data_IF_240123424082
#
_entry.id   IF_240123424082
#
_cell.length_a   1.000
_cell.length_b   1.000
_cell.length_c   1.000
_cell.angle_alpha   90.00
_cell.angle_beta   90.00
_cell.angle_gamma   90.00
#
_symmetry.space_group_name_H-M   'P 1'
#
loop_
_entity.id
_entity.type
_entity.pdbx_description
1 polymer ?
#
# COMPACT_ATOMS: atom_id res chain seq x y z
N UNK A 1 0.60 -23.11 9.70
CA UNK A 1 0.69 -22.12 9.40
C UNK A 1 -0.36 -20.86 9.09
N UNK A 2 -0.17 -20.39 9.63
CA UNK A 2 -1.83 -18.83 10.04
C UNK A 2 -1.93 -18.29 8.42
N UNK A 3 -2.80 -18.73 8.27
CA UNK A 3 -3.15 -18.37 6.24
C UNK A 3 -2.95 -16.95 6.56
N UNK A 4 -1.89 -16.55 5.38
CA UNK A 4 -2.02 -14.96 4.64
C UNK A 4 -3.55 -14.54 4.81
N UNK A 5 -3.33 -13.49 5.79
CA UNK A 5 -4.81 -12.53 5.43
C UNK A 5 -4.96 -11.95 4.00
N UNK A 6 -5.71 -12.49 3.13
CA UNK A 6 -5.72 -12.13 1.67
C UNK A 6 -6.39 -10.71 1.43
N UNK A 7 -5.25 -9.90 1.76
CA UNK A 7 -6.10 -8.35 1.36
C UNK A 7 -7.26 -8.48 -0.21
N UNK A 8 -8.20 -8.26 -0.43
CA UNK A 8 -8.46 -7.95 -1.65
C UNK A 8 -7.77 -7.24 -2.57
N UNK A 9 -7.95 -6.87 -3.63
CA UNK A 9 -7.94 -6.27 -4.62
C UNK A 9 -8.39 -4.52 -4.59
N UNK A 10 -9.62 -4.29 -3.75
CA UNK A 10 -10.08 -2.77 -3.26
C UNK A 10 -9.19 -2.91 -2.24
N UNK A 11 -9.12 -3.75 -1.44
CA UNK A 11 -8.39 -3.08 0.04
C UNK A 11 -7.39 -2.95 0.02
N UNK A 12 -6.58 -3.29 -1.11
CA UNK A 12 -4.98 -2.76 -1.31
C UNK A 12 -5.24 -1.47 -2.18
N UNK A 13 -5.73 -1.31 -2.99
CA UNK A 13 -6.18 0.17 -3.73
C UNK A 13 -6.76 1.23 -2.41
N UNK A 14 -7.24 0.94 -1.81
CA UNK A 14 -7.74 1.81 -0.73
C UNK A 14 -6.65 2.16 0.12
N UNK A 15 -5.65 1.18 0.78
CA UNK A 15 -4.45 1.54 0.91
C UNK A 15 -3.49 2.06 0.45
N UNK A 16 -3.00 1.96 -0.80
CA UNK A 16 -2.43 2.94 -1.59
C UNK A 16 -2.82 4.11 -1.38
N UNK A 17 -3.95 4.43 -1.64
CA UNK A 17 -4.18 5.89 -1.75
C UNK A 17 -4.27 6.32 -0.31
N UNK A 18 -4.50 5.96 0.31
CA UNK A 18 -3.62 6.22 2.09
C UNK A 18 -2.27 6.35 2.19
N UNK A 19 -1.64 5.44 1.40
CA UNK A 19 -0.48 5.32 1.19
C UNK A 19 0.38 7.14 0.74
N UNK A 20 -0.30 7.39 -0.37
CA UNK A 20 0.20 8.44 -1.08
C UNK A 20 -0.55 9.75 -0.30
N UNK A 21 -1.51 9.93 0.13
CA UNK A 21 -1.64 11.05 1.69
C UNK A 21 -1.01 11.21 2.19
N UNK A 22 -0.61 10.36 2.95
CA UNK A 22 0.64 10.20 4.47
C UNK A 22 2.10 10.37 3.69
N UNK A 23 1.95 10.13 2.08
CA UNK A 23 3.38 10.44 1.58
C UNK A 23 3.71 11.95 1.11
N UNK A 24 2.09 12.84 0.92
CA UNK A 24 1.59 13.82 0.65
C UNK A 24 2.13 14.67 2.19
N UNK A 25 1.90 13.83 3.40
CA UNK A 25 2.49 14.85 4.58
C UNK A 25 4.17 14.54 4.96
N UNK A 26 4.61 13.70 4.33
CA UNK A 26 6.11 13.74 4.30
C UNK A 26 6.36 12.76 4.96
N UNK A 27 5.47 11.63 5.65
CA UNK A 27 6.30 10.20 5.80
C UNK A 27 6.80 9.51 4.79
N UNK A 28 7.75 8.95 5.56
CA UNK A 28 8.94 7.62 5.13
C UNK A 28 7.97 6.63 4.80
N UNK A 29 8.54 5.61 4.11
CA UNK A 29 8.31 4.31 3.58
C UNK A 29 7.55 3.56 4.64
N UNK A 30 8.73 3.40 5.38
CA UNK A 30 8.63 2.66 6.60
C UNK A 30 7.20 3.06 7.86
N UNK A 31 6.93 4.44 8.24
CA UNK A 31 5.97 5.20 8.55
C UNK A 31 4.68 4.74 8.14
N UNK A 32 4.79 4.84 6.82
CA UNK A 32 3.66 4.57 6.14
C UNK A 32 2.61 3.03 6.04
N UNK A 33 4.33 2.18 5.59
CA UNK A 33 3.88 0.70 6.47
C UNK A 33 3.48 0.27 7.80
N UNK A 34 3.80 1.16 8.70
CA UNK A 34 3.36 1.02 9.89
C UNK A 34 1.79 1.78 10.21
N UNK A 35 1.99 2.54 9.66
CA UNK A 35 0.49 3.16 9.75
C UNK A 35 -0.80 2.38 8.91
N UNK A 36 -0.29 1.70 7.94
CA UNK A 36 -1.26 0.44 7.58
C UNK A 36 -1.10 -0.39 8.07
N UNK A 37 -0.53 -0.87 8.70
CA UNK A 37 -0.46 -2.43 9.33
C UNK A 37 0.14 -3.43 8.32
N UNK A 38 1.26 -2.71 7.67
CA UNK A 38 1.43 -3.67 6.70
C UNK A 38 3.46 -3.39 6.66
N UNK A 39 3.84 -4.79 6.42
CA UNK A 39 5.73 -4.39 6.05
C UNK A 39 5.70 -3.58 4.55
N UNK A 40 7.28 -2.98 4.87
CA UNK A 40 7.64 -2.15 3.81
C UNK A 40 7.60 -2.75 2.62
N UNK A 41 8.25 -4.33 2.99
CA UNK A 41 8.19 -4.59 1.16
C UNK A 41 6.95 -5.01 0.90
N UNK A 42 5.72 -5.29 1.63
CA UNK A 42 4.28 -5.55 1.17
C UNK A 42 3.86 -4.70 -0.21
N UNK A 43 4.22 -3.28 1.00
CA UNK A 43 3.45 -1.55 0.64
C UNK A 43 4.43 -1.70 -0.78
N UNK A 44 5.78 -1.86 -0.85
CA UNK A 44 6.20 -1.83 -2.29
C UNK A 44 5.64 -2.66 -3.56
N UNK A 45 5.62 -3.70 -3.48
CA UNK A 45 5.10 -4.82 -3.75
C UNK A 45 3.60 -4.48 -4.61
N UNK A 46 2.69 -4.16 -3.88
CA UNK A 46 1.43 -3.19 -4.27
C UNK A 46 1.27 -2.44 -4.74
N UNK A 47 2.43 -1.15 -4.50
CA UNK A 47 2.69 0.05 -5.92
C UNK A 47 3.26 -0.88 -6.88
N UNK A 48 4.27 -1.70 -6.78
CA UNK A 48 4.74 -2.22 -8.19
C UNK A 48 3.13 -3.03 -8.99
N UNK A 49 2.33 -3.52 -8.29
CA UNK A 49 1.14 -4.63 -8.84
C UNK A 49 0.16 -3.75 -9.25
N UNK A 50 -0.08 -2.92 -8.33
CA UNK A 50 -1.45 -1.97 -8.16
C UNK A 50 -1.51 -0.45 -8.37
N UNK A 51 -0.42 0.22 -8.02
CA UNK A 51 0.02 1.73 -8.57
C UNK A 51 0.32 2.20 -9.92
N UNK A 52 -0.14 1.33 -10.55
CA UNK A 52 -0.47 1.22 -12.12
C UNK A 52 -1.92 1.52 -12.76
N UNK A 53 -2.36 0.87 -11.49
CA UNK A 53 -3.91 1.12 -11.98
C UNK A 53 -4.69 2.32 -12.51
N UNK A 54 -4.04 3.81 -11.66
CA UNK A 54 -4.55 5.05 -11.93
C UNK A 54 -3.71 5.68 -12.91
N UNK A 55 -2.93 5.27 -13.73
CA UNK A 55 -2.19 5.71 -14.82
C UNK A 55 -1.97 5.30 -16.11
N UNK A 56 -3.42 5.00 -16.56
CA UNK A 56 -3.49 4.65 -17.76
C UNK A 56 -4.00 6.28 -18.25
N UNK A 57 -2.89 6.94 -18.99
CA UNK A 57 -3.19 8.22 -19.73
C UNK A 57 -4.13 7.91 -20.86
#
# INVERSE_FOLDING_TARGET
MAGRKRHSAEDIVRKLRRADELAAEGKTGEEIAADLEVSAATLYNWRRQYGGMDGDA
#
